data_IF_386241116082
#
_entry.id   IF_386241116082
#
_cell.length_a   1.000
_cell.length_b   1.000
_cell.length_c   1.000
_cell.angle_alpha   90.00
_cell.angle_beta   90.00
_cell.angle_gamma   90.00
#
_symmetry.space_group_name_H-M   'P 1'
#
loop_
_entity.id
_entity.type
_entity.pdbx_description
1 polymer ?
#
# COMPACT_ATOMS: atom_id res chain seq x y z
N UNK A 1 -3.28 10.20 -20.13
CA UNK A 1 -2.65 11.38 -21.14
C UNK A 1 -1.25 11.17 -20.57
N UNK A 2 -0.84 9.75 -20.43
CA UNK A 2 0.59 9.89 -19.55
C UNK A 2 1.47 10.40 -21.02
N UNK A 3 1.60 10.24 -21.94
CA UNK A 3 2.28 10.77 -23.09
C UNK A 3 2.85 12.18 -22.77
N UNK A 4 1.71 12.94 -22.77
CA UNK A 4 1.92 14.53 -22.41
C UNK A 4 2.53 14.80 -21.51
N UNK A 5 1.85 14.07 -20.23
CA UNK A 5 2.70 14.48 -19.00
C UNK A 5 4.29 14.12 -18.88
N UNK A 6 4.64 13.15 -19.67
CA UNK A 6 5.64 12.51 -19.48
C UNK A 6 7.01 13.17 -20.07
N UNK A 7 6.03 13.87 -21.39
CA UNK A 7 6.51 14.80 -22.22
C UNK A 7 7.23 15.97 -21.94
N UNK A 8 6.28 16.71 -20.69
CA UNK A 8 6.21 17.82 -20.25
C UNK A 8 7.21 17.43 -19.15
N UNK A 9 7.66 16.76 -18.36
CA UNK A 9 8.52 16.28 -17.45
C UNK A 9 10.10 15.99 -17.86
N UNK A 10 9.74 15.67 -18.95
CA UNK A 10 11.27 15.44 -19.65
C UNK A 10 11.65 17.03 -20.08
N UNK A 11 10.71 17.60 -20.55
CA UNK A 11 11.23 19.30 -20.86
C UNK A 11 11.40 19.82 -19.30
N UNK A 12 11.06 19.80 -18.33
CA UNK A 12 11.21 20.53 -17.01
C UNK A 12 12.74 20.05 -16.45
N UNK A 13 13.01 18.28 -16.78
CA UNK A 13 14.24 18.16 -16.70
C UNK A 13 15.17 18.82 -17.36
N UNK A 14 15.29 19.35 -18.70
CA UNK A 14 16.11 20.06 -19.71
C UNK A 14 16.40 21.49 -19.10
N UNK A 15 15.21 21.52 -18.40
CA UNK A 15 15.32 23.06 -17.36
C UNK A 15 16.44 23.20 -17.04
N UNK A 16 16.72 22.22 -16.06
CA UNK A 16 17.52 22.40 -15.32
C UNK A 16 17.55 23.51 -14.09
N UNK A 17 16.36 22.35 -13.51
CA UNK A 17 15.75 23.63 -12.71
C UNK A 17 16.21 23.21 -11.24
N UNK A 18 16.34 24.08 -9.93
CA UNK A 18 17.07 23.98 -8.92
C UNK A 18 16.00 24.23 -7.92
N UNK A 19 16.05 23.24 -7.14
CA UNK A 19 14.94 22.55 -6.11
C UNK A 19 15.03 23.40 -4.80
N UNK A 20 14.61 24.70 -4.65
CA UNK A 20 14.86 25.30 -3.04
C UNK A 20 13.75 25.25 -1.81
N UNK A 21 14.56 24.69 -0.82
CA UNK A 21 13.99 24.24 0.25
C UNK A 21 14.15 25.09 1.11
N UNK A 22 12.49 25.75 2.19
CA UNK A 22 12.69 26.50 2.68
C UNK A 22 11.91 25.93 4.11
N UNK A 23 12.24 26.90 5.43
CA UNK A 23 11.52 26.34 6.68
C UNK A 23 10.31 27.78 6.74
N UNK A 24 9.33 28.04 6.46
CA UNK A 24 8.01 29.13 6.92
C UNK A 24 7.48 28.24 8.16
N UNK A 25 7.09 29.85 8.87
CA UNK A 25 6.13 29.82 9.72
C UNK A 25 4.92 28.85 9.46
N UNK A 26 3.71 28.26 10.39
CA UNK A 26 2.77 27.50 9.76
C UNK A 26 1.63 28.87 8.82
N UNK A 27 1.67 30.37 10.05
CA UNK A 27 1.00 31.79 9.44
C UNK A 27 0.90 31.78 7.98
N UNK A 28 2.54 31.70 7.85
CA UNK A 28 3.04 32.50 6.22
C UNK A 28 2.68 31.15 5.33
N UNK A 29 3.08 29.85 5.92
CA UNK A 29 2.01 28.53 4.55
C UNK A 29 0.90 28.39 4.90
N UNK A 30 0.30 28.81 5.78
CA UNK A 30 -1.37 29.54 5.73
C UNK A 30 -1.56 29.63 4.42
N UNK A 31 -1.01 31.44 4.42
CA UNK A 31 -0.92 31.76 3.39
C UNK A 31 -0.86 32.33 1.70
N UNK A 32 0.25 31.34 1.42
CA UNK A 32 1.06 30.64 0.36
C UNK A 32 -0.07 29.91 -0.37
N UNK A 33 -0.50 28.55 0.51
CA UNK A 33 -1.23 27.45 0.35
C UNK A 33 -3.23 28.10 0.26
N UNK A 34 -3.68 28.79 0.98
CA UNK A 34 -4.62 29.88 1.09
C UNK A 34 -5.55 28.96 0.21
N UNK A 35 -5.35 29.01 -1.12
CA UNK A 35 -6.50 27.70 -2.27
C UNK A 35 -6.10 26.38 -2.38
N UNK A 36 -5.82 25.95 -1.18
CA UNK A 36 -5.41 24.22 -1.22
C UNK A 36 -6.15 23.49 0.00
N UNK A 37 -7.39 23.61 -0.18
CA UNK A 37 -8.06 23.44 1.36
C UNK A 37 -7.17 22.04 1.88
N UNK A 38 -6.80 21.01 1.43
CA UNK A 38 -6.10 19.56 1.70
C UNK A 38 -4.64 20.15 2.10
N UNK A 39 -4.17 21.04 1.51
CA UNK A 39 -2.94 21.91 2.17
C UNK A 39 -2.76 22.14 3.35
N UNK A 40 -4.17 23.25 3.75
CA UNK A 40 -4.40 23.94 4.97
C UNK A 40 -4.74 23.27 6.12
N UNK A 41 -5.04 21.73 5.78
CA UNK A 41 -5.19 20.76 6.50
C UNK A 41 -4.63 19.92 7.10
N UNK A 42 -3.86 19.35 6.02
CA UNK A 42 -2.31 19.01 6.51
C UNK A 42 -1.20 20.14 7.49
N UNK A 43 -1.40 21.09 6.74
CA UNK A 43 -0.65 21.84 7.60
C UNK A 43 -1.17 22.50 9.37
N UNK A 44 -1.98 22.28 9.81
CA UNK A 44 -2.66 22.72 10.62
C UNK A 44 -1.99 20.92 11.91
N UNK A 45 -1.99 20.28 11.22
CA UNK A 45 -1.47 18.93 11.82
C UNK A 45 -0.22 18.88 11.92
N UNK A 46 0.16 19.32 11.17
CA UNK A 46 1.91 19.12 11.04
C UNK A 46 1.98 19.94 12.67
N UNK A 47 3.29 18.75 13.31
CA UNK A 47 3.90 19.16 14.85
C UNK A 47 4.84 20.19 14.56
N UNK A 48 4.77 20.92 15.48
CA UNK A 48 5.71 22.28 15.33
C UNK A 48 5.21 23.75 15.15
N UNK A 49 5.69 24.81 14.90
CA UNK A 49 5.47 26.40 14.54
C UNK A 49 5.94 26.33 13.12
N UNK A 50 6.80 25.63 12.53
CA UNK A 50 7.71 25.75 11.37
C UNK A 50 7.16 24.50 10.61
N UNK A 51 7.02 25.38 9.14
CA UNK A 51 6.77 23.94 7.93
C UNK A 51 7.77 24.14 7.09
N UNK A 52 8.39 22.87 6.42
CA UNK A 52 9.27 22.48 4.98
C UNK A 52 8.33 23.35 3.71
N UNK A 53 8.90 23.79 2.98
CA UNK A 53 8.72 24.36 1.65
C UNK A 53 9.62 24.26 0.31
N UNK A 54 9.36 23.24 -0.49
CA UNK A 54 10.10 23.21 -1.45
C UNK A 54 9.92 24.19 -3.04
N UNK A 55 10.19 24.59 -3.84
CA UNK A 55 10.17 25.39 -4.73
C UNK A 55 10.69 24.94 -6.15
N UNK A 56 10.46 24.65 -7.11
CA UNK A 56 11.18 24.23 -8.26
C UNK A 56 10.25 24.82 -9.32
N UNK A 57 11.32 25.76 -9.82
CA UNK A 57 10.91 26.66 -10.99
C UNK A 57 9.70 27.39 -10.39
N UNK A 58 8.60 27.65 -11.02
CA UNK A 58 7.38 27.75 -10.76
C UNK A 58 6.64 27.06 -9.44
N UNK A 59 6.87 26.13 -9.26
CA UNK A 59 5.82 25.02 -8.68
C UNK A 59 6.67 25.71 -6.88
N UNK A 60 5.34 25.50 -6.28
CA UNK A 60 5.88 25.64 -4.70
C UNK A 60 4.83 24.32 -4.20
N UNK A 61 5.55 23.48 -2.97
CA UNK A 61 4.76 22.53 -2.33
C UNK A 61 5.16 22.59 -0.89
N UNK A 62 4.63 21.76 0.18
CA UNK A 62 4.95 21.40 1.39
C UNK A 62 5.82 20.60 1.04
N UNK A 63 6.98 20.14 1.71
CA UNK A 63 7.81 19.32 1.91
C UNK A 63 8.72 19.41 2.93
N UNK A 64 9.43 17.47 3.51
CA UNK A 64 10.23 17.71 4.18
C UNK A 64 11.89 17.96 3.91
N UNK A 65 11.74 17.40 2.42
CA UNK A 65 13.30 17.46 1.95
C UNK A 65 13.60 15.92 0.72
N UNK A 66 14.86 15.58 1.12
CA UNK A 66 15.17 14.31 0.20
C UNK A 66 15.18 14.74 -1.13
N UNK A 67 14.65 15.85 -1.87
CA UNK A 67 15.26 16.39 -3.59
C UNK A 67 16.79 15.89 -3.85
N UNK A 68 17.03 15.83 -4.93
CA UNK A 68 18.32 16.42 -5.46
C UNK A 68 18.90 17.67 -5.78
N UNK A 69 19.49 18.43 -6.29
CA UNK A 69 19.90 19.83 -6.30
C UNK A 69 18.81 20.25 -7.21
N UNK A 70 19.18 19.09 -8.08
CA UNK A 70 18.39 20.04 -10.03
C UNK A 70 17.92 19.11 -10.72
N UNK A 71 17.10 19.31 -11.63
CA UNK A 71 16.31 18.40 -11.76
C UNK A 71 17.07 17.68 -13.35
N UNK A 72 18.09 18.29 -13.65
CA UNK A 72 19.24 17.85 -14.43
C UNK A 72 19.88 16.66 -13.90
N UNK A 73 20.21 16.25 -12.43
CA UNK A 73 20.33 14.83 -12.12
C UNK A 73 19.47 13.60 -12.15
N UNK A 74 18.09 14.00 -12.63
CA UNK A 74 16.97 12.89 -12.63
C UNK A 74 17.19 12.87 -14.29
N UNK A 75 17.15 11.25 -14.65
CA UNK A 75 17.46 10.82 -16.00
C UNK A 75 16.18 11.14 -16.78
N UNK A 76 16.06 11.50 -18.19
CA UNK A 76 14.81 11.96 -18.34
C UNK A 76 14.04 10.21 -19.48
N UNK A 77 15.47 9.27 -19.42
CA UNK A 77 14.77 8.46 -19.86
C UNK A 77 14.44 7.10 -18.83
N UNK A 78 14.69 7.03 -17.96
CA UNK A 78 14.68 6.40 -16.47
C UNK A 78 13.51 6.50 -15.52
N UNK A 79 12.38 7.28 -16.12
CA UNK A 79 10.89 7.24 -15.22
C UNK A 79 10.07 7.12 -16.12
N UNK A 80 9.09 6.20 -15.68
CA UNK A 80 7.68 5.85 -16.34
C UNK A 80 6.26 6.56 -15.59
N UNK A 81 5.43 6.87 -16.20
CA UNK A 81 4.02 6.60 -15.01
C UNK A 81 3.29 5.65 -15.39
N UNK A 82 2.58 4.80 -14.33
CA UNK A 82 1.90 3.66 -14.71
C UNK A 82 0.72 3.25 -14.69
N UNK A 83 0.28 4.15 -13.82
CA UNK A 83 -1.36 3.53 -13.25
C UNK A 83 -2.07 5.36 -12.69
N UNK A 84 -3.58 5.17 -13.19
CA UNK A 84 -3.93 5.96 -12.39
C UNK A 84 -5.35 5.20 -11.45
N UNK A 85 -5.23 5.70 -10.40
CA UNK A 85 -6.15 4.91 -9.62
C UNK A 85 -6.90 6.27 -8.62
N UNK A 86 -8.51 6.22 -8.52
CA UNK A 86 -9.14 6.86 -7.52
C UNK A 86 -8.58 6.27 -6.11
N UNK A 87 -8.39 7.51 -5.03
CA UNK A 87 -8.21 7.00 -3.67
C UNK A 87 -8.85 8.32 -2.84
N UNK A 88 -9.49 8.40 -1.97
CA UNK A 88 -9.92 9.13 -1.03
C UNK A 88 -9.06 9.79 -0.23
N UNK A 89 -9.53 11.27 0.14
CA UNK A 89 -8.78 11.69 1.07
C UNK A 89 -8.66 11.28 2.04
N UNK A 90 -7.66 11.04 2.98
CA UNK A 90 -7.39 10.33 4.00
C UNK A 90 -7.50 9.17 4.48
N UNK A 91 -7.96 8.23 3.06
CA UNK A 91 -8.28 6.64 3.26
C UNK A 91 -9.77 6.52 3.43
N UNK A 92 -10.77 7.62 4.31
CA UNK A 92 -12.28 7.86 4.08
C UNK A 92 -13.41 7.81 3.04
N UNK A 93 -13.85 6.32 2.85
CA UNK A 93 -14.65 6.87 1.95
C UNK A 93 -15.74 8.20 1.66
N UNK A 94 -16.02 8.47 2.77
CA UNK A 94 -16.80 10.17 3.48
C UNK A 94 -16.23 11.33 2.61
N UNK A 95 -15.30 11.05 2.59
CA UNK A 95 -14.35 12.24 1.86
C UNK A 95 -14.19 12.24 -0.02
N UNK A 96 -13.83 13.36 -0.06
CA UNK A 96 -13.57 13.58 -1.86
C UNK A 96 -12.57 12.37 -2.10
N UNK A 97 -13.01 11.55 -3.47
CA UNK A 97 -12.54 11.13 -4.04
C UNK A 97 -11.60 12.10 -5.28
N UNK A 98 -10.12 11.48 -4.79
CA UNK A 98 -8.86 12.09 -5.88
C UNK A 98 -8.58 11.15 -6.69
N UNK A 99 -7.47 11.89 -7.69
CA UNK A 99 -7.10 11.17 -8.97
C UNK A 99 -5.63 10.94 -8.24
N UNK A 100 -4.86 9.71 -8.10
CA UNK A 100 -3.75 9.51 -7.98
C UNK A 100 -2.77 8.97 -8.96
N UNK A 101 -2.04 9.40 -9.32
CA UNK A 101 -0.94 8.72 -10.60
C UNK A 101 0.02 8.29 -9.73
N UNK A 102 0.25 7.18 -10.61
CA UNK A 102 1.49 6.63 -9.74
C UNK A 102 2.76 6.21 -10.73
N UNK A 103 4.00 6.58 -10.75
CA UNK A 103 4.97 6.56 -11.71
C UNK A 103 6.44 5.45 -11.28
N UNK A 104 7.15 5.35 -11.63
CA UNK A 104 8.53 5.03 -11.24
C UNK A 104 9.50 5.40 -12.00
N UNK A 105 10.75 5.56 -10.89
CA UNK A 105 12.16 6.20 -11.54
C UNK A 105 13.12 5.44 -11.05
N UNK A 106 14.13 5.14 -11.75
CA UNK A 106 15.38 4.53 -11.50
C UNK A 106 16.48 5.35 -11.70
N UNK A 107 18.02 5.34 -11.86
CA UNK A 107 18.99 5.92 -12.17
C UNK A 107 19.44 5.37 -13.57
N UNK A 108 19.28 4.49 -14.06
CA UNK A 108 19.22 4.35 -15.66
C UNK A 108 18.17 3.67 -16.46
N UNK A 109 17.83 3.54 -17.61
CA UNK A 109 17.36 3.61 -18.82
C UNK A 109 17.05 1.86 -18.51
N UNK A 110 18.67 0.84 -18.60
CA UNK A 110 18.14 -0.62 -18.31
C UNK A 110 17.41 -0.80 -17.25
N UNK A 111 17.26 -0.11 -15.80
CA UNK A 111 16.79 -0.64 -14.93
C UNK A 111 15.55 -0.39 -14.94
N UNK A 112 14.88 1.10 -15.27
CA UNK A 112 13.58 1.23 -15.77
C UNK A 112 12.84 -0.06 -16.88
N UNK A 113 13.63 -0.32 -17.87
CA UNK A 113 13.08 -1.35 -18.84
C UNK A 113 13.12 -2.92 -18.09
N UNK A 114 14.40 -2.99 -16.92
CA UNK A 114 13.89 -4.78 -16.17
C UNK A 114 13.13 -4.34 -15.37
N UNK A 115 12.50 -3.28 -14.70
CA UNK A 115 11.35 -3.36 -13.98
C UNK A 115 10.11 -3.63 -14.72
N UNK A 116 9.79 -2.95 -15.91
CA UNK A 116 8.91 -3.06 -16.54
C UNK A 116 8.71 -4.27 -16.93
N UNK A 117 9.94 -4.64 -17.58
CA UNK A 117 9.74 -6.29 -18.00
C UNK A 117 9.25 -7.57 -16.81
N UNK A 118 9.84 -7.05 -15.30
CA UNK A 118 9.40 -7.86 -14.48
C UNK A 118 7.66 -7.57 -14.28
N UNK A 119 7.56 -6.42 -14.48
CA UNK A 119 5.91 -6.24 -13.90
C UNK A 119 5.15 -7.15 -14.94
N UNK A 120 5.42 -6.85 -16.14
CA UNK A 120 4.77 -7.80 -17.21
C UNK A 120 4.46 -9.06 -17.29
N UNK A 121 5.99 -9.72 -16.81
CA UNK A 121 5.94 -10.76 -16.19
C UNK A 121 5.03 -11.11 -15.44
N UNK A 122 5.06 -10.64 -14.37
CA UNK A 122 4.20 -10.86 -13.14
C UNK A 122 2.62 -10.29 -13.48
N UNK A 123 2.23 -9.85 -14.04
CA UNK A 123 1.07 -10.14 -14.11
C UNK A 123 0.40 -11.03 -15.14
N UNK A 124 1.21 -11.53 -16.13
CA UNK A 124 1.34 -13.48 -16.58
C UNK A 124 0.97 -14.08 -15.67
N UNK A 125 1.79 -14.29 -14.72
CA UNK A 125 1.77 -14.96 -13.52
C UNK A 125 1.01 -15.09 -12.14
N UNK A 126 -0.09 -13.88 -12.39
CA UNK A 126 -1.04 -13.08 -11.69
C UNK A 126 -1.71 -14.70 -11.21
N UNK A 127 -1.55 -15.12 -9.63
CA UNK A 127 -2.57 -16.41 -9.02
C UNK A 127 -4.08 -15.50 -9.61
N UNK A 128 -4.24 -14.87 -9.85
CA UNK A 128 -5.90 -14.50 -9.79
C UNK A 128 -6.41 -14.59 -11.10
N UNK A 129 -5.79 -14.83 -11.75
CA UNK A 129 -6.06 -14.97 -13.33
C UNK A 129 -5.77 -16.71 -13.66
N UNK A 130 -4.53 -17.17 -13.26
CA UNK A 130 -3.80 -18.72 -13.26
C UNK A 130 -4.36 -19.62 -13.02
N UNK A 131 -5.15 -19.03 -11.96
CA UNK A 131 -5.93 -20.28 -10.79
C UNK A 131 -7.06 -20.49 -11.22
N UNK A 132 -8.11 -19.67 -11.65
CA UNK A 132 -9.37 -19.59 -12.18
C UNK A 132 -9.19 -20.29 -13.79
N UNK A 133 -8.12 -20.30 -14.44
CA UNK A 133 -8.12 -20.49 -15.51
C UNK A 133 -7.50 -21.80 -15.39
N UNK A 134 -6.46 -22.19 -14.65
CA UNK A 134 -6.29 -24.06 -14.20
C UNK A 134 -7.02 -24.78 -13.20
N UNK A 135 -8.44 -24.42 -13.19
CA UNK A 135 -8.93 -24.90 -12.26
C UNK A 135 -8.76 -25.22 -10.57
N UNK A 136 -7.87 -24.45 -10.02
CA UNK A 136 -7.43 -24.42 -9.03
C UNK A 136 -8.27 -23.86 -8.27
N UNK A 137 -9.04 -23.44 -7.95
CA UNK A 137 -10.02 -22.43 -7.38
C UNK A 137 -10.47 -21.41 -7.92
N UNK A 138 -11.83 -21.18 -7.14
CA UNK A 138 -13.40 -20.06 -7.45
C UNK A 138 -13.52 -19.35 -6.66
N UNK A 139 -14.27 -17.88 -7.06
CA UNK A 139 -14.69 -17.43 -5.70
C UNK A 139 -16.15 -17.61 -6.23
N UNK A 140 -17.22 -17.21 -5.38
CA UNK A 140 -18.79 -17.37 -5.61
C UNK A 140 -19.22 -16.49 -4.14
N UNK A 141 -20.29 -15.72 -4.45
CA UNK A 141 -20.74 -14.61 -3.80
C UNK A 141 -21.69 -15.20 -2.52
N UNK A 142 -21.53 -16.50 -2.09
CA UNK A 142 -21.90 -17.02 -1.17
C UNK A 142 -20.52 -16.66 0.06
N UNK A 143 -19.58 -16.25 -0.16
CA UNK A 143 -18.19 -16.75 0.37
C UNK A 143 -17.72 -15.59 -0.11
N UNK A 144 -17.21 -14.21 0.21
CA UNK A 144 -17.01 -13.18 -0.30
C UNK A 144 -15.26 -13.22 0.05
N UNK A 145 -14.20 -12.96 -1.09
CA UNK A 145 -13.11 -12.92 -1.22
C UNK A 145 -12.38 -14.47 -0.29
N UNK A 146 -13.61 -15.74 -0.13
CA UNK A 146 -12.76 -16.76 0.37
C UNK A 146 -12.72 -17.85 -0.51
N UNK A 147 -11.88 -18.02 -1.60
CA UNK A 147 -11.82 -19.08 -2.54
C UNK A 147 -11.95 -20.64 -1.83
N UNK A 148 -12.92 -21.15 -3.25
CA UNK A 148 -13.27 -22.57 -2.58
C UNK A 148 -12.15 -23.39 -3.83
N UNK A 149 -11.42 -24.14 -3.09
CA UNK A 149 -10.42 -25.02 -3.97
C UNK A 149 -11.02 -26.18 -4.59
N UNK A 150 -10.91 -25.98 -5.57
CA UNK A 150 -10.95 -27.10 -6.50
C UNK A 150 -10.37 -28.55 -6.61
N UNK A 151 -10.42 -29.57 -7.29
CA UNK A 151 -9.60 -31.03 -7.22
C UNK A 151 -8.05 -30.59 -7.50
N UNK A 152 -8.02 -30.13 -8.51
CA UNK A 152 -6.49 -29.66 -9.14
C UNK A 152 -5.88 -28.37 -7.93
N UNK A 153 -6.64 -27.88 -7.00
CA UNK A 153 -5.97 -27.00 -6.17
C UNK A 153 -5.69 -27.58 -4.99
N UNK A 154 -6.29 -28.15 -4.30
CA UNK A 154 -5.96 -29.47 -3.34
C UNK A 154 -4.81 -30.06 -3.31
N UNK A 155 -4.44 -30.84 -4.88
CA UNK A 155 -3.78 -30.79 -4.88
C UNK A 155 -2.25 -30.79 -4.71
N UNK A 156 -2.21 -28.90 -5.72
CA UNK A 156 -1.42 -28.37 -5.05
C UNK A 156 -0.88 -27.90 -3.62
N UNK A 157 -2.50 -27.69 -2.82
CA UNK A 157 -2.14 -27.04 -1.81
C UNK A 157 -1.54 -27.98 -0.75
N UNK A 158 -1.91 -29.57 -0.69
CA UNK A 158 -1.11 -30.44 0.20
C UNK A 158 0.40 -30.75 -0.15
N UNK A 159 0.53 -30.59 -1.73
CA UNK A 159 1.86 -30.61 -1.91
C UNK A 159 3.04 -29.58 -1.13
N UNK A 160 2.23 -27.98 -1.50
CA UNK A 160 3.29 -27.54 -0.50
C UNK A 160 3.02 -27.22 0.74
N UNK A 161 1.76 -27.79 1.64
CA UNK A 161 2.02 -28.19 3.14
C UNK A 161 3.09 -29.33 3.34
N UNK A 162 2.77 -30.21 2.68
CA UNK A 162 3.94 -31.72 2.84
C UNK A 162 5.45 -30.72 2.56
N UNK A 163 5.66 -29.95 1.54
CA UNK A 163 7.07 -29.46 1.10
C UNK A 163 7.07 -28.63 2.58
N UNK A 164 6.44 -27.56 2.88
CA UNK A 164 6.50 -26.83 4.21
C UNK A 164 6.56 -27.43 5.59
N UNK A 165 6.02 -28.51 6.01
CA UNK A 165 6.36 -29.38 6.93
C UNK A 165 7.71 -30.37 7.07
N UNK A 166 8.33 -30.57 5.72
CA UNK A 166 9.16 -31.01 5.28
C UNK A 166 10.73 -30.24 5.91
N UNK A 167 10.66 -29.14 5.04
CA UNK A 167 11.43 -27.73 5.62
C UNK A 167 11.92 -27.19 7.11
N UNK A 168 10.42 -27.81 7.58
CA UNK A 168 10.61 -27.33 9.30
C UNK A 168 10.69 -28.47 10.39
N UNK A 169 10.51 -29.23 9.81
CA UNK A 169 10.79 -30.55 11.16
C UNK A 169 11.65 -30.39 11.65
N UNK A 170 12.73 -30.41 11.44
CA UNK A 170 13.87 -30.50 12.63
C UNK A 170 13.99 -29.24 13.60
N UNK A 171 12.97 -27.91 13.07
CA UNK A 171 13.66 -26.18 13.38
C UNK A 171 12.30 -26.46 14.53
N UNK A 172 10.76 -26.72 14.05
CA UNK A 172 9.65 -26.62 14.85
C UNK A 172 8.70 -27.11 14.83
N UNK A 173 7.91 -27.64 15.79
CA UNK A 173 6.70 -28.13 16.04
C UNK A 173 4.99 -27.59 15.99
N UNK A 174 4.53 -28.67 14.73
CA UNK A 174 3.78 -28.26 13.88
C UNK A 174 2.46 -27.83 15.17
N UNK A 175 1.64 -26.71 15.32
CA UNK A 175 0.27 -26.61 16.44
C UNK A 175 -1.13 -26.15 15.21
N UNK A 176 -2.35 -26.60 15.51
CA UNK A 176 -2.95 -26.13 15.01
C UNK A 176 -3.76 -25.37 16.21
N UNK A 177 -4.02 -23.98 16.25
CA UNK A 177 -4.80 -22.77 17.20
C UNK A 177 -5.93 -23.00 17.16
N UNK A 178 -7.33 -22.78 17.64
CA UNK A 178 -8.80 -22.27 17.40
C UNK A 178 -8.70 -21.58 16.65
N UNK A 179 -10.10 -21.48 15.62
CA UNK A 179 -10.54 -20.60 14.47
C UNK A 179 -11.31 -18.97 14.86
N UNK A 180 -11.94 -19.67 16.48
CA UNK A 180 -13.04 -18.62 16.82
C UNK A 180 -12.31 -18.38 19.08
N UNK A 181 -11.90 -17.08 19.43
CA UNK A 181 -11.14 -17.07 20.27
C UNK A 181 -11.98 -15.83 21.06
N UNK A 182 -12.18 -16.06 22.62
CA UNK A 182 -13.08 -15.31 23.17
C UNK A 182 -12.19 -13.59 22.98
N UNK A 183 -13.03 -12.90 23.22
CA UNK A 183 -12.50 -11.37 23.11
C UNK A 183 -11.23 -11.05 23.77
N UNK A 184 -11.20 -11.23 25.20
CA UNK A 184 -10.05 -11.50 25.91
C UNK A 184 -8.78 -11.64 25.35
N UNK A 185 -8.51 -12.77 24.35
CA UNK A 185 -7.03 -12.71 23.95
C UNK A 185 -6.43 -11.51 23.12
N UNK A 186 -7.43 -11.04 22.48
CA UNK A 186 -7.34 -9.82 22.01
C UNK A 186 -6.96 -8.33 22.70
N UNK A 187 -8.08 -8.11 24.05
CA UNK A 187 -7.22 -7.74 24.73
C UNK A 187 -6.35 -7.59 25.90
N UNK A 188 -5.74 -8.86 25.57
CA UNK A 188 -4.48 -9.06 26.65
C UNK A 188 -3.46 -9.29 25.34
N UNK A 189 -3.45 -9.19 24.10
CA UNK A 189 -2.68 -9.16 23.07
C UNK A 189 -2.04 -7.76 22.59
N UNK A 190 -2.95 -6.51 23.18
CA UNK A 190 -3.04 -5.57 22.43
C UNK A 190 -4.03 -5.24 20.92
N UNK A 191 -3.98 -6.46 20.08
CA UNK A 191 -4.79 -6.19 18.86
C UNK A 191 -6.55 -5.64 19.51
N UNK A 192 -6.79 -5.82 19.94
CA UNK A 192 -8.11 -4.64 20.41
C UNK A 192 -8.68 -3.86 20.03
N UNK A 193 -7.56 -3.06 20.33
CA UNK A 193 -7.93 -1.62 20.59
C UNK A 193 -7.67 -1.17 18.71
N UNK A 194 -6.82 -1.63 18.26
CA UNK A 194 -6.03 -1.38 16.78
C UNK A 194 -6.87 -2.13 15.75
N UNK A 195 -7.40 -3.21 16.03
CA UNK A 195 -7.79 -4.45 14.61
C UNK A 195 -9.29 -4.88 15.02
N UNK A 196 -9.91 -4.75 16.12
CA UNK A 196 -11.02 -5.01 16.99
C UNK A 196 -12.57 -4.82 15.77
N UNK A 197 -12.69 -3.69 14.82
CA UNK A 197 -13.45 -2.97 13.91
C UNK A 197 -13.37 -3.71 12.94
N UNK A 198 -12.17 -4.41 12.57
CA UNK A 198 -12.00 -4.72 11.30
C UNK A 198 -12.18 -6.49 11.01
N UNK A 199 -12.33 -6.98 12.25
CA UNK A 199 -12.64 -8.50 12.44
C UNK A 199 -13.45 -9.06 12.46
N UNK A 200 -14.13 -10.12 11.79
CA UNK A 200 -15.58 -10.69 12.07
C UNK A 200 -15.49 -11.22 13.53
N UNK A 201 -16.77 -10.89 14.34
CA UNK A 201 -17.39 -10.69 15.47
C UNK A 201 -18.39 -11.97 15.74
N UNK A 202 -18.37 -12.38 16.03
CA UNK A 202 -19.47 -13.87 16.66
C UNK A 202 -20.05 -13.47 17.37
N UNK A 203 -21.54 -13.33 17.64
CA UNK A 203 -22.13 -13.17 19.32
C UNK A 203 -22.56 -14.46 19.93
N UNK A 204 -22.72 -14.92 20.36
CA UNK A 204 -23.83 -15.71 21.30
C UNK A 204 -25.11 -15.95 21.59
N UNK A 205 -25.86 -16.22 21.68
CA UNK A 205 -27.15 -16.00 22.66
C UNK A 205 -26.90 -15.67 24.56
N UNK A 206 -25.94 -15.83 24.87
CA UNK A 206 -25.70 -15.63 26.08
C UNK A 206 -24.35 -14.50 26.31
N UNK A 207 -24.54 -13.24 24.97
CA UNK A 207 -23.48 -12.59 24.87
C UNK A 207 -22.52 -12.68 25.08
N UNK A 208 -21.64 -13.73 24.99
CA UNK A 208 -20.24 -13.52 24.74
C UNK A 208 -19.97 -13.31 23.46
N UNK A 209 -18.58 -12.54 23.39
CA UNK A 209 -18.31 -12.15 21.83
C UNK A 209 -17.02 -12.86 21.98
N UNK A 210 -16.75 -13.68 20.66
CA UNK A 210 -15.37 -14.28 19.75
C UNK A 210 -14.98 -13.53 18.77
N UNK A 211 -13.83 -13.14 18.87
CA UNK A 211 -13.38 -12.83 17.32
C UNK A 211 -12.86 -13.91 16.70
N UNK A 212 -13.36 -14.02 15.15
CA UNK A 212 -13.07 -14.80 14.12
C UNK A 212 -11.00 -14.75 14.19
N UNK A 213 -10.27 -15.35 13.99
CA UNK A 213 -8.74 -15.73 14.04
C UNK A 213 -8.17 -14.91 12.82
N UNK A 214 -8.22 -13.65 12.83
CA UNK A 214 -7.58 -12.88 12.37
C UNK A 214 -5.93 -13.10 11.80
N UNK A 215 -5.29 -13.45 12.70
CA UNK A 215 -4.02 -13.39 13.36
C UNK A 215 -3.76 -14.32 13.88
N UNK A 216 -2.09 -15.56 13.57
CA UNK A 216 -2.16 -16.43 14.44
C UNK A 216 -0.91 -15.70 15.35
N UNK A 217 -0.56 -15.21 15.43
CA UNK A 217 0.57 -14.63 16.81
C UNK A 217 -0.44 -14.87 18.21
N UNK A 218 -1.53 -14.40 18.78
CA UNK A 218 -1.91 -14.10 19.91
C UNK A 218 -1.93 -15.60 20.28
N UNK A 219 -2.48 -16.93 19.53
CA UNK A 219 -2.33 -18.13 19.86
C UNK A 219 -1.54 -18.97 20.05
N UNK A 220 -0.21 -18.36 19.28
CA UNK A 220 0.97 -19.26 19.07
C UNK A 220 1.71 -18.53 20.58
N UNK A 221 1.41 -17.69 21.19
CA UNK A 221 2.12 -16.97 22.26
C UNK A 221 1.59 -17.79 23.93
N UNK A 222 -0.19 -18.80 23.74
CA UNK A 222 -0.38 -19.60 24.92
C UNK A 222 0.35 -20.79 24.88
#
# INVERSE_FOLDING_TARGET
DFKRIESRMKELIKENQKFIGKKVSKAAAKKLFKNSPYKLEIIKELPGKTVGIYQNGNFLDLCKGGHVESTKEINPNAFKLTKIAGAYWRGDEKNKMLTRIYGVAFETEKELKDYLKTQEEAEKRDHKILGPQLELFMFHPTAPGMPYWLPKGVIVLNELISFWREEHKNDYREIISPILNKKELYIISGHYKHYWEEMFVVKTPGKEEYGVKAMNCPNAMI
#
